data_IF_061227986005
#
_entry.id   IF_061227986005
#
_cell.length_a   1.000
_cell.length_b   1.000
_cell.length_c   1.000
_cell.angle_alpha   90.00
_cell.angle_beta   90.00
_cell.angle_gamma   90.00
#
_symmetry.space_group_name_H-M   'P 1'
#
loop_
_entity.id
_entity.type
_entity.pdbx_description
1 polymer ?
#
# COMPACT_ATOMS: atom_id res chain seq x y z
N UNK A 1 -41.43 11.03 -22.26
CA UNK A 1 -40.30 9.97 -21.84
C UNK A 1 -38.91 10.19 -22.29
N UNK A 2 -38.75 10.90 -23.59
CA UNK A 2 -37.13 10.91 -23.83
C UNK A 2 -36.07 11.17 -22.64
N UNK A 3 -36.62 12.53 -21.95
CA UNK A 3 -35.64 12.56 -21.31
C UNK A 3 -34.99 12.39 -20.12
N UNK A 4 -35.88 11.26 -19.48
CA UNK A 4 -35.09 10.09 -18.79
C UNK A 4 -34.10 9.28 -18.94
N UNK A 5 -34.24 9.04 -20.63
CA UNK A 5 -33.37 7.84 -21.71
C UNK A 5 -32.07 8.92 -21.31
N UNK A 6 -31.67 10.15 -21.53
CA UNK A 6 -30.62 11.16 -21.85
C UNK A 6 -30.20 11.10 -20.23
N UNK A 7 -30.98 11.65 -19.15
CA UNK A 7 -29.88 11.06 -17.58
C UNK A 7 -29.48 10.08 -17.50
N UNK A 8 -29.99 9.24 -17.58
CA UNK A 8 -29.62 7.40 -17.35
C UNK A 8 -29.03 6.99 -18.23
N UNK A 9 -28.08 7.98 -19.79
CA UNK A 9 -27.09 8.06 -20.07
C UNK A 9 -26.02 8.66 -19.54
N UNK A 10 -26.23 9.76 -19.60
CA UNK A 10 -25.11 10.66 -18.84
C UNK A 10 -24.74 9.98 -17.33
N UNK A 11 -25.74 9.53 -16.66
CA UNK A 11 -24.88 9.25 -15.28
C UNK A 11 -24.63 7.56 -15.73
N UNK A 12 -24.20 6.68 -16.75
CA UNK A 12 -23.91 5.62 -16.93
C UNK A 12 -22.19 6.22 -17.38
N UNK A 13 -22.14 6.76 -18.36
CA UNK A 13 -20.90 8.05 -18.58
C UNK A 13 -20.48 8.55 -17.48
N UNK A 14 -21.03 9.11 -16.59
CA UNK A 14 -19.67 9.73 -15.35
C UNK A 14 -19.85 8.70 -14.43
N UNK A 15 -20.40 7.38 -13.81
CA UNK A 15 -20.24 6.37 -13.41
C UNK A 15 -18.63 5.62 -14.01
N UNK A 16 -18.69 5.42 -15.16
CA UNK A 16 -17.78 4.38 -16.28
C UNK A 16 -16.58 5.63 -16.12
N UNK A 17 -16.79 6.86 -16.48
CA UNK A 17 -15.46 7.74 -16.07
C UNK A 17 -15.22 8.08 -14.91
N UNK A 18 -15.67 7.61 -13.82
CA UNK A 18 -15.25 7.91 -12.46
C UNK A 18 -14.31 6.53 -12.25
N UNK A 19 -14.86 5.21 -12.53
CA UNK A 19 -14.29 3.53 -12.22
C UNK A 19 -13.18 4.45 -13.81
N UNK A 20 -13.13 4.38 -14.46
CA UNK A 20 -11.60 4.64 -15.36
C UNK A 20 -10.79 5.46 -14.82
N UNK A 21 -10.89 6.95 -14.20
CA UNK A 21 -10.31 7.69 -13.21
C UNK A 21 -9.87 7.10 -11.99
N UNK A 22 -10.33 6.27 -11.32
CA UNK A 22 -10.33 5.53 -10.18
C UNK A 22 -9.37 4.61 -10.58
N UNK A 23 -9.23 3.58 -11.60
CA UNK A 23 -8.61 2.77 -11.85
C UNK A 23 -7.50 3.18 -12.17
N UNK A 24 -6.77 4.00 -12.97
CA UNK A 24 -5.85 4.97 -13.77
C UNK A 24 -5.32 5.34 -12.24
N UNK A 25 -5.67 6.20 -11.56
CA UNK A 25 -5.26 6.84 -10.15
C UNK A 25 -4.59 6.00 -8.82
N UNK A 26 -5.01 4.47 -9.16
CA UNK A 26 -4.75 3.14 -8.92
C UNK A 26 -3.28 2.52 -9.22
N UNK A 27 -3.71 2.65 -10.46
CA UNK A 27 -2.47 1.89 -11.38
C UNK A 27 -1.43 3.26 -11.45
N UNK A 28 -1.46 4.42 -11.46
CA UNK A 28 -0.12 5.67 -11.63
C UNK A 28 0.49 5.69 -10.45
N UNK A 29 -0.24 5.83 -9.47
CA UNK A 29 0.19 6.32 -7.81
C UNK A 29 1.14 5.16 -7.20
N UNK A 30 0.24 3.71 -7.67
CA UNK A 30 1.53 2.38 -7.23
C UNK A 30 0.61 2.22 -5.47
N UNK A 31 0.92 1.15 -5.08
CA UNK A 31 0.87 0.49 -3.58
C UNK A 31 2.00 -0.27 -3.26
N UNK A 32 2.17 -0.12 -1.72
CA UNK A 32 3.04 -1.04 -1.13
C UNK A 32 2.09 -1.62 -0.14
N UNK A 33 2.27 -2.79 -0.52
CA UNK A 33 1.08 -3.67 0.42
C UNK A 33 2.41 -4.52 1.47
N UNK A 34 2.40 -4.85 2.54
CA UNK A 34 3.07 -5.48 3.43
C UNK A 34 2.58 -6.62 4.63
N UNK A 35 1.98 -7.87 3.92
CA UNK A 35 1.57 -8.80 4.86
C UNK A 35 2.43 -9.60 6.07
N UNK A 36 1.52 -9.67 7.09
CA UNK A 36 2.66 -10.33 8.42
C UNK A 36 1.22 -11.71 8.83
N UNK A 37 1.75 -13.18 8.20
CA UNK A 37 0.40 -13.94 8.55
C UNK A 37 0.45 -14.22 10.15
N UNK A 38 1.70 -13.92 10.72
CA UNK A 38 2.07 -14.65 11.61
C UNK A 38 1.73 -13.40 12.97
N UNK A 39 1.52 -12.29 13.03
CA UNK A 39 1.17 -11.59 13.48
C UNK A 39 2.92 -10.93 14.61
N UNK A 40 3.90 -10.88 13.72
CA UNK A 40 5.02 -10.60 14.23
C UNK A 40 5.67 -8.93 14.64
N UNK A 41 4.68 -8.39 13.67
CA UNK A 41 4.99 -7.19 13.30
C UNK A 41 4.09 -6.20 14.43
N UNK A 42 5.20 -5.50 14.68
CA UNK A 42 4.56 -4.05 15.80
C UNK A 42 4.34 -3.22 14.70
N UNK A 43 5.06 -2.82 14.54
CA UNK A 43 4.75 -1.41 12.90
C UNK A 43 5.74 -1.52 11.65
N UNK A 44 5.09 -0.81 10.74
CA UNK A 44 5.54 -1.22 9.14
C UNK A 44 5.92 0.63 8.92
N UNK A 45 6.57 1.07 8.24
CA UNK A 45 6.98 2.78 7.93
C UNK A 45 7.41 2.33 6.28
N UNK A 46 8.09 3.83 5.58
CA UNK A 46 8.32 3.34 4.25
C UNK A 46 9.60 4.44 5.07
N UNK A 47 10.51 4.16 5.21
CA UNK A 47 11.93 4.99 4.97
C UNK A 47 12.50 5.25 3.51
N UNK A 48 13.12 6.99 3.61
CA UNK A 48 13.69 7.32 2.26
C UNK A 48 13.90 8.44 2.24
N UNK A 49 14.73 9.03 1.89
CA UNK A 49 15.33 10.61 2.15
C UNK A 49 15.11 11.36 3.36
N UNK A 50 15.65 10.38 4.28
CA UNK A 50 15.94 10.79 5.59
C UNK A 50 14.64 11.67 6.47
N UNK A 51 13.61 10.79 5.89
CA UNK A 51 12.54 10.81 6.18
C UNK A 51 11.79 9.26 6.48
N UNK A 52 10.71 9.10 7.75
CA UNK A 52 10.02 7.70 7.89
C UNK A 52 8.90 8.49 7.96
N UNK A 53 8.29 7.68 7.40
CA UNK A 53 6.47 7.90 6.66
C UNK A 53 5.71 6.47 7.46
N UNK A 54 4.43 6.31 8.49
CA UNK A 54 4.55 4.96 8.75
C UNK A 54 3.47 4.64 7.81
N UNK A 55 3.02 3.60 8.26
CA UNK A 55 2.42 2.84 6.88
C UNK A 55 0.64 2.42 7.78
N UNK A 56 -0.30 2.45 7.33
CA UNK A 56 -1.35 2.92 7.72
C UNK A 56 -1.59 1.06 7.86
N UNK A 57 -2.18 0.55 9.16
CA UNK A 57 -3.29 -0.76 9.01
C UNK A 57 -4.67 -0.89 8.13
N UNK A 58 -4.34 -1.82 7.61
CA UNK A 58 -5.80 -1.80 6.47
C UNK A 58 -6.38 -2.75 6.87
N UNK A 59 -5.97 -4.26 7.55
CA UNK A 59 -6.65 -5.00 7.96
C UNK A 59 -5.92 -5.63 9.26
N UNK A 60 -6.34 -6.76 9.90
CA UNK A 60 -5.36 -7.72 10.58
C UNK A 60 -3.87 -8.48 9.95
N UNK A 61 -2.41 -8.48 10.34
CA UNK A 61 -1.63 -8.43 9.57
C UNK A 61 -1.60 -7.82 8.12
N UNK A 62 -2.27 -6.75 7.93
CA UNK A 62 -1.74 -5.85 6.35
C UNK A 62 -1.35 -4.50 6.97
N UNK A 63 -0.52 -3.85 6.44
CA UNK A 63 -0.24 -2.26 6.24
C UNK A 63 -0.54 -2.42 4.13
N UNK A 64 -0.98 -0.87 4.38
CA UNK A 64 -1.08 -0.26 3.27
C UNK A 64 -0.20 0.98 3.08
N UNK A 65 0.77 1.24 2.02
CA UNK A 65 0.84 3.04 1.47
C UNK A 65 0.90 3.34 0.51
N UNK A 66 0.47 4.31 -0.02
CA UNK A 66 1.11 5.27 -1.43
C UNK A 66 2.79 5.69 -1.52
N UNK A 67 3.23 5.26 -1.75
CA UNK A 67 4.72 5.80 -1.95
C UNK A 67 4.63 6.88 -2.57
N UNK A 68 4.95 8.20 -2.24
CA UNK A 68 5.50 9.36 -2.59
C UNK A 68 6.55 10.05 -2.47
N UNK A 69 8.02 8.88 -1.97
CA UNK A 69 9.42 9.43 -1.85
C UNK A 69 10.20 7.63 -2.30
N UNK A 70 11.01 7.48 -2.62
CA UNK A 70 11.70 6.51 -2.90
C UNK A 70 12.43 6.10 -1.43
N UNK A 71 12.46 4.89 -1.15
CA UNK A 71 12.92 4.40 0.25
C UNK A 71 12.97 2.80 0.04
N UNK A 72 12.78 2.96 1.37
CA UNK A 72 12.86 0.50 1.85
C UNK A 72 11.55 0.72 2.57
N UNK A 73 11.03 -0.61 2.72
CA UNK A 73 10.12 -0.85 3.87
C UNK A 73 10.86 -1.10 5.31
N UNK A 74 10.81 -0.51 6.33
CA UNK A 74 11.20 -0.60 7.49
C UNK A 74 10.19 -1.29 8.43
N UNK A 75 10.59 -2.78 9.01
CA UNK A 75 9.92 -3.32 9.55
C UNK A 75 10.12 -3.81 10.77
N UNK A 76 9.44 -2.78 11.92
CA UNK A 76 10.01 -2.68 13.50
C UNK A 76 8.96 -4.42 13.76
N UNK A 77 9.29 -5.25 14.24
CA UNK A 77 9.21 -6.70 15.19
C UNK A 77 8.86 -6.18 16.44
N UNK A 78 7.87 -7.24 16.72
CA UNK A 78 7.38 -7.19 18.05
C UNK A 78 8.11 -7.48 19.35
N UNK A 79 9.83 -8.16 18.90
CA UNK A 79 10.87 -8.51 19.97
C UNK A 79 11.95 -7.85 19.69
N UNK A 80 11.54 -6.21 19.23
CA UNK A 80 12.79 -5.36 19.14
C UNK A 80 13.18 -5.52 17.93
N UNK A 81 13.35 -6.26 16.92
CA UNK A 81 14.57 -6.37 15.84
C UNK A 81 13.49 -5.47 14.87
N UNK A 82 14.28 -4.70 14.50
CA UNK A 82 14.30 -3.95 13.25
C UNK A 82 14.98 -4.50 11.99
N UNK A 83 14.19 -4.73 10.54
CA UNK A 83 14.48 -4.92 9.66
C UNK A 83 14.11 -4.27 8.17
N UNK A 84 15.39 -4.11 7.18
CA UNK A 84 14.90 -3.04 6.45
C UNK A 84 14.47 -3.83 5.09
N UNK A 85 13.51 -3.69 4.34
CA UNK A 85 13.15 -5.17 3.36
C UNK A 85 12.70 -4.30 2.22
N UNK A 86 12.81 -4.46 0.57
CA UNK A 86 11.94 -3.71 -0.92
C UNK A 86 12.00 -2.94 -0.80
N UNK A 87 12.54 -2.74 -2.17
CA UNK A 87 12.64 -1.12 -2.67
C UNK A 87 11.44 -0.65 -2.75
N UNK A 88 11.20 0.53 -2.54
CA UNK A 88 9.98 1.15 -2.46
C UNK A 88 10.14 2.92 -3.43
N UNK A 89 9.31 2.81 -4.76
CA UNK A 89 9.68 3.89 -5.76
C UNK A 89 8.14 3.80 -6.04
N UNK A 90 8.01 5.26 -5.82
CA UNK A 90 6.90 5.95 -6.26
C UNK A 90 5.96 5.32 -8.01
N UNK A 91 4.95 5.04 -7.81
CA UNK A 91 4.48 4.65 -9.15
C UNK A 91 4.28 3.04 -9.26
N UNK A 92 5.40 2.48 -8.20
CA UNK A 92 5.45 1.12 -8.64
C UNK A 92 4.45 0.40 -7.29
N UNK A 93 3.91 -0.73 -7.87
CA UNK A 93 3.01 -1.94 -6.87
C UNK A 93 4.16 -2.64 -6.32
N UNK A 94 4.91 -2.81 -5.20
CA UNK A 94 5.30 -3.67 -4.41
C UNK A 94 4.00 -4.65 -2.86
N UNK A 95 4.37 -5.87 -3.45
CA UNK A 95 4.10 -6.78 -2.01
C UNK A 95 5.13 -7.43 -1.75
N UNK A 96 5.20 -7.27 0.18
CA UNK A 96 6.13 -8.07 0.64
C UNK A 96 4.92 -8.66 2.06
N UNK A 97 5.91 -10.07 2.09
CA UNK A 97 5.06 -10.97 3.02
C UNK A 97 6.31 -11.18 4.52
N UNK A 98 5.77 -10.76 5.48
CA UNK A 98 6.95 -10.74 6.53
C UNK A 98 7.14 -12.79 7.15
N UNK A 99 8.45 -12.76 6.77
CA UNK A 99 8.92 -14.27 7.50
C UNK A 99 9.27 -14.11 8.41
N UNK A 100 9.51 -15.59 9.12
CA UNK A 100 9.95 -15.75 11.09
C UNK A 100 11.02 -15.74 10.61
N UNK A 101 12.31 -15.26 9.44
CA UNK A 101 13.31 -15.46 9.45
C UNK A 101 13.45 -13.31 9.34
N UNK A 102 12.75 -12.72 9.00
CA UNK A 102 12.84 -10.85 8.79
C UNK A 102 12.62 -10.59 10.31
N UNK A 103 12.14 -11.40 11.39
CA UNK A 103 11.61 -11.01 12.84
C UNK A 103 12.86 -12.02 13.73
N UNK A 104 14.01 -12.92 13.27
CA UNK A 104 14.46 -13.53 13.14
C UNK A 104 16.02 -12.87 14.53
N UNK A 105 16.02 -13.35 15.62
CA UNK A 105 17.44 -12.23 15.89
C UNK A 105 18.96 -12.80 15.54
N UNK A 106 18.97 -11.81 14.01
CA UNK A 106 20.36 -12.46 13.79
C UNK A 106 21.70 -11.93 14.96
N UNK A 107 21.85 -13.02 15.63
CA UNK A 107 22.70 -13.10 16.50
C UNK A 107 24.32 -13.04 15.95
#
# INVERSE_FOLDING_TARGET
MQRYFFSLRIAALVIVAGIAYASLDLWWHGFVVVRDPRHLVAAVAIEGDGQRRPMRAYSTGYWVARPTIDGVISIACRNGVQVHRGDVQPGRQLAYTVTRDDCARTR
#
